data_IF_843882459601
#
_entry.id   IF_843882459601
#
_cell.length_a   1.000
_cell.length_b   1.000
_cell.length_c   1.000
_cell.angle_alpha   90.00
_cell.angle_beta   90.00
_cell.angle_gamma   90.00
#
_symmetry.space_group_name_H-M   'P 1'
#
loop_
_entity.id
_entity.type
_entity.pdbx_description
1 polymer ?
#
# COMPACT_ATOMS: atom_id res chain seq x y z
N UNK A 1 -25.98 -6.02 10.22
CA UNK A 1 -25.42 -6.14 9.11
C UNK A 1 -26.05 -7.88 8.50
N UNK A 2 -26.08 -7.63 6.72
CA UNK A 2 -26.40 -8.88 6.57
C UNK A 2 -24.92 -9.73 5.78
N UNK A 3 -24.19 -9.04 5.83
CA UNK A 3 -22.54 -9.43 5.08
C UNK A 3 -22.04 -9.95 6.40
N UNK A 4 -21.36 -10.96 6.02
CA UNK A 4 -20.38 -11.45 7.18
C UNK A 4 -19.06 -11.27 6.85
N UNK A 5 -18.22 -10.18 6.84
CA UNK A 5 -16.91 -10.42 6.56
C UNK A 5 -15.67 -11.83 6.79
N UNK A 6 -15.02 -11.76 6.55
CA UNK A 6 -13.76 -12.89 7.20
C UNK A 6 -13.13 -12.30 8.38
N UNK A 7 -12.57 -12.90 9.28
CA UNK A 7 -12.21 -13.28 10.48
C UNK A 7 -10.83 -12.31 10.48
N UNK A 8 -10.55 -11.27 11.05
CA UNK A 8 -9.73 -9.87 11.18
C UNK A 8 -8.34 -10.43 11.11
N UNK A 9 -7.85 -11.44 11.47
CA UNK A 9 -6.44 -12.05 10.81
C UNK A 9 -6.52 -12.89 9.00
N UNK A 10 -7.71 -13.46 9.32
CA UNK A 10 -7.94 -13.62 7.31
C UNK A 10 -7.96 -12.61 6.25
N UNK A 11 -9.00 -11.30 6.84
CA UNK A 11 -8.58 -10.26 6.27
C UNK A 11 -7.39 -9.14 6.11
N UNK A 12 -6.65 -9.33 7.47
CA UNK A 12 -4.86 -8.75 7.34
C UNK A 12 -4.55 -9.21 6.30
N UNK A 13 -4.11 -10.74 6.33
CA UNK A 13 -3.31 -11.32 5.59
C UNK A 13 -3.96 -11.23 4.00
N UNK A 14 -5.15 -10.76 3.74
CA UNK A 14 -5.35 -10.79 2.33
C UNK A 14 -5.16 -9.65 1.90
N UNK A 15 -5.42 -8.59 3.03
CA UNK A 15 -5.38 -7.04 2.80
C UNK A 15 -3.79 -6.68 2.72
N UNK A 16 -2.90 -7.11 3.01
CA UNK A 16 -1.37 -7.49 2.79
C UNK A 16 -0.66 -7.92 1.26
N UNK A 17 -1.54 -9.22 1.12
CA UNK A 17 -1.07 -9.49 -0.42
C UNK A 17 -1.71 -8.63 -1.73
N UNK A 18 -2.76 -7.56 -1.15
CA UNK A 18 -3.25 -6.89 -2.62
C UNK A 18 -2.23 -6.45 -3.35
N UNK A 19 -1.16 -6.07 -2.90
CA UNK A 19 -0.07 -5.32 -4.19
C UNK A 19 0.47 -6.63 -4.58
N UNK A 20 0.78 -7.71 -4.54
CA UNK A 20 1.42 -8.71 -5.00
C UNK A 20 0.31 -9.15 -5.90
N UNK A 21 -1.07 -9.40 -5.55
CA UNK A 21 -1.77 -10.05 -6.92
C UNK A 21 -2.00 -8.86 -7.95
N UNK A 22 -1.79 -7.85 -7.30
CA UNK A 22 -2.07 -6.80 -8.48
C UNK A 22 -0.97 -6.48 -9.20
N UNK A 23 -0.03 -7.13 -9.02
CA UNK A 23 1.19 -6.47 -9.62
C UNK A 23 1.45 -7.89 -10.83
N UNK A 24 1.02 -8.90 -9.80
CA UNK A 24 1.13 -10.32 -11.19
C UNK A 24 0.02 -10.18 -12.39
N UNK A 25 -1.30 -9.13 -11.60
CA UNK A 25 -2.12 -9.32 -13.16
C UNK A 25 -1.78 -8.70 -13.81
N UNK A 26 -0.97 -7.45 -13.39
CA UNK A 26 -0.72 -6.23 -13.91
C UNK A 26 0.36 -7.00 -15.09
N UNK A 27 1.09 -7.84 -14.73
CA UNK A 27 2.52 -8.49 -15.01
C UNK A 27 3.83 -7.33 -14.74
N UNK A 28 3.67 -6.70 -13.84
CA UNK A 28 4.56 -5.51 -13.65
C UNK A 28 5.98 -5.92 -13.54
N UNK A 29 7.01 -5.28 -13.45
CA UNK A 29 8.36 -5.66 -13.41
C UNK A 29 8.85 -6.18 -12.16
N UNK A 30 9.14 -7.22 -12.22
CA UNK A 30 9.33 -8.21 -10.77
C UNK A 30 11.02 -7.82 -10.36
N UNK A 31 11.18 -6.68 -9.25
CA UNK A 31 12.19 -6.22 -8.19
C UNK A 31 12.52 -6.86 -7.52
N UNK A 32 11.69 -8.19 -6.60
CA UNK A 32 12.38 -8.74 -6.14
C UNK A 32 12.69 -10.24 -6.49
N UNK A 33 13.61 -10.86 -5.55
CA UNK A 33 14.23 -11.90 -6.24
C UNK A 33 13.27 -13.13 -6.84
N UNK A 34 13.38 -14.01 -7.66
CA UNK A 34 11.88 -14.87 -7.47
C UNK A 34 12.32 -16.07 -6.49
N UNK A 35 10.97 -16.31 -5.64
CA UNK A 35 11.16 -17.10 -5.04
C UNK A 35 11.23 -18.76 -5.09
N UNK A 36 11.21 -18.88 -6.02
CA UNK A 36 11.47 -20.69 -6.98
C UNK A 36 12.92 -21.11 -6.78
N UNK A 37 13.72 -21.03 -6.59
CA UNK A 37 14.58 -21.18 -6.80
C UNK A 37 16.27 -21.32 -5.63
N UNK A 38 15.77 -21.06 -4.36
CA UNK A 38 16.48 -21.71 -3.30
C UNK A 38 16.43 -22.79 -2.60
N UNK A 39 16.80 -24.09 -2.31
CA UNK A 39 16.64 -24.85 -1.24
C UNK A 39 16.54 -24.39 0.30
N UNK A 40 15.87 -24.97 1.03
CA UNK A 40 15.26 -24.57 2.36
C UNK A 40 16.13 -24.37 3.28
N UNK A 41 17.70 -24.18 3.05
CA UNK A 41 18.31 -24.21 4.00
C UNK A 41 19.76 -22.93 3.76
N UNK A 42 19.15 -22.39 2.64
CA UNK A 42 20.37 -21.05 2.62
C UNK A 42 19.43 -20.17 3.04
N UNK A 43 20.60 -19.21 3.96
CA UNK A 43 19.51 -17.63 3.96
C UNK A 43 19.57 -17.15 3.42
N UNK A 44 17.46 -16.70 2.94
CA UNK A 44 17.16 -15.89 1.74
C UNK A 44 17.85 -14.54 1.76
N UNK A 45 18.55 -14.70 0.59
CA UNK A 45 18.97 -13.13 -0.63
C UNK A 45 17.99 -11.97 -0.45
N UNK A 46 18.51 -11.16 0.67
CA UNK A 46 17.36 -9.53 0.35
C UNK A 46 17.20 -9.20 -0.97
N UNK A 47 16.22 -8.61 -1.20
CA UNK A 47 16.07 -7.77 -2.33
C UNK A 47 17.40 -6.64 -3.42
N UNK A 48 17.58 -6.34 -2.22
CA UNK A 48 19.08 -5.12 -1.99
C UNK A 48 19.86 -6.09 -2.40
N UNK A 49 20.28 -6.81 -1.51
CA UNK A 49 21.95 -7.79 -1.82
C UNK A 49 21.64 -8.28 -3.43
N UNK A 50 20.26 -9.17 -3.74
CA UNK A 50 20.41 -9.62 -4.81
C UNK A 50 20.26 -8.04 -6.02
N UNK A 51 20.02 -6.94 -5.73
CA UNK A 51 19.66 -5.72 -6.63
C UNK A 51 21.97 -5.61 -6.99
N UNK A 52 22.32 -5.40 -5.44
CA UNK A 52 23.55 -5.37 -5.36
C UNK A 52 24.51 -6.43 -6.04
N UNK A 53 24.29 -7.41 -6.28
CA UNK A 53 24.94 -8.67 -7.10
C UNK A 53 25.03 -8.48 -8.15
N UNK A 54 23.58 -7.95 -8.79
CA UNK A 54 23.14 -7.36 -10.43
C UNK A 54 23.75 -5.88 -10.70
N UNK A 55 24.37 -5.53 -10.07
CA UNK A 55 25.25 -3.92 -10.10
C UNK A 55 26.23 -3.89 -9.74
N UNK A 56 26.97 -5.27 -10.00
CA UNK A 56 28.57 -6.01 -10.06
C UNK A 56 29.05 -5.54 -11.74
N UNK A 57 28.11 -6.39 -12.25
CA UNK A 57 28.44 -6.43 -13.86
C UNK A 57 28.50 -4.44 -14.40
N UNK A 58 28.34 -3.88 -13.40
CA UNK A 58 27.94 -2.37 -13.81
C UNK A 58 29.29 -1.93 -13.70
N UNK A 59 29.77 -1.89 -12.46
CA UNK A 59 30.74 -2.23 -11.39
C UNK A 59 32.07 -2.42 -12.58
N UNK A 60 31.65 -3.55 -12.81
CA UNK A 60 33.34 -4.17 -13.42
C UNK A 60 33.38 -3.31 -14.69
N UNK A 61 32.52 -3.20 -15.64
CA UNK A 61 32.64 -2.81 -17.28
C UNK A 61 33.64 -1.60 -17.04
N UNK A 62 34.22 -2.23 -18.28
CA UNK A 62 35.34 -1.24 -18.86
C UNK A 62 34.31 -0.24 -19.85
N UNK A 63 34.61 0.98 -19.44
CA UNK A 63 33.88 1.97 -19.71
C UNK A 63 34.80 3.34 -19.64
N UNK A 64 34.55 4.31 -20.82
CA UNK A 64 35.20 5.50 -20.75
C UNK A 64 34.31 6.59 -20.15
N UNK A 65 33.54 6.23 -19.44
CA UNK A 65 32.59 7.11 -18.53
C UNK A 65 32.70 6.81 -17.11
N UNK A 66 34.14 6.92 -16.51
CA UNK A 66 34.44 6.39 -15.22
C UNK A 66 33.97 7.16 -14.56
N UNK A 67 33.38 8.46 -14.35
CA UNK A 67 32.85 9.44 -13.10
C UNK A 67 31.47 8.39 -13.08
N UNK A 68 30.66 8.55 -13.80
CA UNK A 68 29.33 7.55 -14.00
C UNK A 68 29.42 6.18 -12.86
N UNK A 69 30.54 5.52 -13.94
CA UNK A 69 30.46 4.22 -13.01
C UNK A 69 30.88 4.25 -11.41
N UNK A 70 31.72 5.35 -11.17
CA UNK A 70 31.51 5.36 -9.60
C UNK A 70 30.67 6.18 -8.52
N UNK A 71 29.50 6.67 -9.16
CA UNK A 71 28.30 6.87 -8.76
C UNK A 71 27.98 5.93 -8.29
N UNK A 72 27.32 4.34 -8.76
CA UNK A 72 27.27 3.44 -8.79
C UNK A 72 28.14 2.40 -8.01
N UNK A 73 29.26 2.88 -7.80
CA UNK A 73 30.21 1.65 -6.48
C UNK A 73 30.06 2.85 -5.70
N UNK A 74 29.76 3.73 -5.54
CA UNK A 74 29.47 5.14 -4.21
C UNK A 74 28.38 4.65 -3.47
N UNK A 75 27.43 4.35 -4.36
CA UNK A 75 25.80 4.31 -4.14
C UNK A 75 25.76 2.74 -3.26
N UNK A 76 26.62 1.65 -4.11
CA UNK A 76 26.57 0.40 -3.82
C UNK A 76 27.33 0.11 -2.31
N UNK A 77 28.40 0.63 -2.35
CA UNK A 77 28.97 0.85 -0.76
C UNK A 77 28.10 1.23 0.08
N UNK A 78 27.61 2.66 0.00
CA UNK A 78 26.44 3.02 1.00
C UNK A 78 25.57 1.87 1.35
N UNK A 79 24.67 1.44 0.44
CA UNK A 79 23.55 0.74 0.80
C UNK A 79 23.82 -0.88 1.27
N UNK A 80 25.26 -1.07 0.86
CA UNK A 80 25.65 -2.40 1.71
C UNK A 80 25.45 -2.33 3.52
N UNK A 81 25.87 -0.94 3.89
CA UNK A 81 25.40 -0.77 5.34
C UNK A 81 23.65 -0.46 5.90
N UNK A 82 22.81 -0.61 5.09
CA UNK A 82 21.77 -0.84 5.09
C UNK A 82 21.01 -2.10 6.63
N UNK A 83 20.26 -1.83 6.96
CA UNK A 83 20.17 -2.77 8.25
C UNK A 83 19.37 -3.96 7.44
N UNK A 84 19.62 -4.92 7.51
CA UNK A 84 19.16 -6.40 6.30
C UNK A 84 17.59 -6.90 7.47
N UNK A 85 17.57 -6.57 8.74
CA UNK A 85 16.70 -7.12 9.68
C UNK A 85 14.82 -6.16 9.26
N UNK A 86 15.62 -5.19 8.85
CA UNK A 86 14.49 -3.94 8.37
C UNK A 86 13.84 -4.24 7.33
N UNK A 87 13.05 -5.11 6.86
CA UNK A 87 12.26 -5.06 5.39
C UNK A 87 11.81 -3.80 4.61
N UNK A 88 11.46 -3.06 5.45
CA UNK A 88 11.37 -1.19 5.05
C UNK A 88 12.35 -0.49 4.42
N UNK A 89 13.62 -0.69 4.99
CA UNK A 89 14.47 0.07 5.18
C UNK A 89 15.24 -0.64 3.75
N UNK A 90 15.36 -1.98 3.67
CA UNK A 90 15.75 -2.70 2.29
C UNK A 90 14.99 -2.39 1.04
N UNK A 91 13.77 -2.61 1.19
CA UNK A 91 12.83 -2.20 0.57
C UNK A 91 12.98 -0.69 -0.74
N UNK A 92 13.20 0.57 0.45
CA UNK A 92 13.43 1.77 -0.15
C UNK A 92 14.67 2.11 -0.58
N UNK A 93 16.40 1.06 -0.08
CA UNK A 93 17.53 0.50 -0.32
C UNK A 93 17.32 0.46 -1.75
N UNK A 94 16.46 -0.61 -1.87
CA UNK A 94 16.62 -1.38 -3.76
C UNK A 94 15.57 -0.09 -4.32
N UNK A 95 15.24 0.28 -4.28
CA UNK A 95 14.73 1.34 -4.90
C UNK A 95 15.27 2.38 -5.55
N UNK A 96 16.12 2.80 -4.25
CA UNK A 96 17.44 3.43 -4.59
C UNK A 96 18.14 3.19 -5.93
N UNK A 97 18.62 2.21 -5.77
CA UNK A 97 19.97 1.29 -6.21
C UNK A 97 19.32 1.29 -7.98
N UNK A 98 17.74 0.96 -8.01
CA UNK A 98 16.79 0.88 -9.27
C UNK A 98 16.69 1.80 -9.94
N UNK A 99 16.50 3.07 -9.08
CA UNK A 99 16.05 4.31 -9.74
C UNK A 99 17.50 4.97 -9.99
N UNK A 100 18.70 4.86 -9.62
CA UNK A 100 19.63 5.08 -10.05
C UNK A 100 20.45 4.81 -11.47
N UNK A 101 19.92 3.25 -11.63
CA UNK A 101 20.37 2.35 -13.02
C UNK A 101 19.18 2.90 -14.11
N UNK A 102 17.90 3.31 -13.77
CA UNK A 102 17.04 3.57 -14.72
C UNK A 102 17.45 5.20 -14.87
N UNK A 103 17.54 6.09 -14.35
CA UNK A 103 18.40 7.15 -14.31
C UNK A 103 19.07 7.44 -15.55
N UNK A 104 20.49 6.53 -14.86
CA UNK A 104 21.63 6.94 -16.28
C UNK A 104 20.75 5.93 -17.22
N UNK A 105 20.23 4.95 -16.98
CA UNK A 105 19.97 4.21 -18.46
C UNK A 105 19.32 5.12 -19.24
N UNK A 106 18.10 6.30 -18.79
CA UNK A 106 17.65 6.71 -19.96
C UNK A 106 18.75 8.01 -20.08
N UNK A 107 19.31 8.37 -19.23
CA UNK A 107 20.31 9.92 -19.66
C UNK A 107 21.66 9.37 -20.55
N UNK A 108 21.91 8.35 -20.59
CA UNK A 108 22.60 7.57 -21.54
C UNK A 108 22.32 8.06 -23.11
N UNK A 109 21.12 7.36 -23.29
CA UNK A 109 20.37 7.23 -24.08
C UNK A 109 19.78 8.76 -25.02
N UNK A 110 19.23 9.71 -23.73
CA UNK A 110 19.70 10.96 -24.01
C UNK A 110 20.55 11.94 -25.20
N UNK A 111 21.95 11.85 -24.37
CA UNK A 111 22.93 11.79 -24.53
C UNK A 111 23.61 11.62 -25.87
N UNK A 112 23.13 10.15 -26.20
CA UNK A 112 23.70 9.67 -27.64
C UNK A 112 22.74 10.36 -28.60
N UNK A 113 20.98 10.54 -28.29
CA UNK A 113 20.05 11.15 -29.37
C UNK A 113 20.68 12.81 -29.77
N UNK A 114 20.82 13.59 -28.21
CA UNK A 114 21.46 14.94 -28.40
C UNK A 114 22.57 15.16 -28.81
N UNK A 115 24.12 14.00 -28.61
CA UNK A 115 24.70 14.26 -29.68
C UNK A 115 24.63 13.94 -31.40
N UNK A 116 23.59 12.86 -31.53
CA UNK A 116 23.16 12.67 -32.78
C UNK A 116 22.66 13.67 -33.86
N UNK A 117 21.84 14.56 -33.08
CA UNK A 117 21.26 15.77 -33.72
C UNK A 117 22.03 16.62 -33.57
N UNK A 118 22.61 17.31 -32.62
CA UNK A 118 23.80 18.22 -32.92
C UNK A 118 24.89 18.24 -34.05
N UNK A 119 25.58 17.29 -33.78
CA UNK A 119 26.32 16.45 -34.90
C UNK A 119 25.70 16.33 -36.12
N UNK A 120 24.32 15.86 -36.61
CA UNK A 120 24.10 15.25 -37.47
C UNK A 120 24.44 13.85 -38.18
N UNK A 121 24.75 13.48 -37.00
CA UNK A 121 25.14 11.71 -37.30
C UNK A 121 24.20 10.65 -37.21
N UNK A 122 23.73 9.80 -37.50
CA UNK A 122 22.95 8.79 -37.20
C UNK A 122 23.64 7.24 -37.12
N UNK A 123 24.44 6.97 -37.20
CA UNK A 123 25.66 6.35 -36.77
C UNK A 123 26.05 5.97 -35.66
N UNK A 124 26.09 6.84 -34.95
CA UNK A 124 26.45 6.32 -33.72
C UNK A 124 25.27 5.91 -32.69
N UNK A 125 25.49 4.50 -32.03
CA UNK A 125 24.68 3.86 -31.60
C UNK A 125 24.43 3.50 -30.05
N UNK A 126 23.95 4.00 -29.28
CA UNK A 126 24.06 3.45 -27.80
C UNK A 126 24.27 2.50 -27.32
N UNK A 127 24.09 1.07 -28.45
CA UNK A 127 24.33 -0.74 -27.66
C UNK A 127 25.93 -0.24 -27.96
N UNK A 128 26.84 0.93 -28.44
CA UNK A 128 28.56 0.91 -28.10
C UNK A 128 28.72 1.10 -26.59
N UNK A 129 27.76 1.47 -25.77
CA UNK A 129 28.30 2.04 -25.22
C UNK A 129 28.11 0.64 -23.92
N UNK A 130 29.40 0.44 -23.06
CA UNK A 130 29.63 -0.94 -22.68
C UNK A 130 28.47 -0.57 -21.46
N UNK A 131 28.87 0.51 -20.62
CA UNK A 131 27.79 0.95 -19.46
C UNK A 131 26.37 1.07 -19.84
N UNK A 132 26.24 1.61 -20.67
CA UNK A 132 24.35 1.34 -21.18
C UNK A 132 24.34 -0.57 -20.95
N UNK A 133 24.64 -0.75 -21.81
CA UNK A 133 24.67 -2.56 -21.73
C UNK A 133 24.78 -2.98 -20.74
N UNK A 134 25.90 -3.14 -19.66
CA UNK A 134 25.97 -3.40 -18.51
C UNK A 134 24.25 -3.02 -17.52
N UNK A 135 23.98 -1.67 -17.28
CA UNK A 135 22.59 -1.51 -16.77
C UNK A 135 21.62 -1.96 -17.28
N UNK A 136 21.40 -2.58 -18.58
CA UNK A 136 20.43 -3.43 -19.27
C UNK A 136 20.48 -4.59 -19.07
N UNK A 137 21.84 -5.09 -18.74
CA UNK A 137 22.09 -6.63 -17.87
C UNK A 137 21.04 -6.44 -16.77
N UNK A 138 21.68 -5.46 -15.90
CA UNK A 138 21.30 -5.44 -14.52
C UNK A 138 19.76 -5.30 -14.37
N UNK A 139 19.29 -4.45 -15.08
CA UNK A 139 17.68 -4.74 -14.95
C UNK A 139 16.88 -5.53 -16.13
N UNK A 140 18.05 -6.48 -16.01
CA UNK A 140 17.30 -7.81 -16.77
C UNK A 140 16.35 -7.49 -18.45
N UNK A 141 16.98 -6.45 -18.90
CA UNK A 141 16.20 -6.53 -20.08
C UNK A 141 16.14 -7.89 -21.32
N UNK A 142 15.75 -7.57 -21.90
CA UNK A 142 15.62 -8.55 -23.11
C UNK A 142 17.52 -8.59 -23.68
N UNK A 143 18.20 -9.64 -23.47
CA UNK A 143 19.82 -9.91 -24.29
C UNK A 143 19.37 -9.50 -26.17
N UNK A 144 20.31 -8.38 -26.28
CA UNK A 144 20.50 -8.36 -27.25
C UNK A 144 21.79 -8.65 -27.83
N UNK A 145 22.09 -9.67 -28.83
CA UNK A 145 23.56 -9.73 -29.49
C UNK A 145 24.30 -9.25 -29.62
N UNK A 146 25.49 -8.65 -28.89
CA UNK A 146 26.46 -7.30 -29.30
C UNK A 146 26.72 -6.96 -31.07
N UNK A 147 26.53 -7.91 -31.86
CA UNK A 147 26.25 -7.45 -33.45
C UNK A 147 25.09 -6.54 -33.71
N UNK A 148 23.88 -7.22 -33.47
CA UNK A 148 22.50 -6.22 -33.27
C UNK A 148 22.60 -4.83 -32.30
N UNK A 149 23.13 -5.23 -31.39
CA UNK A 149 23.14 -3.82 -30.62
C UNK A 149 24.24 -2.63 -31.16
N UNK A 150 24.76 -3.27 -32.12
CA UNK A 150 25.91 -1.70 -32.50
C UNK A 150 24.91 -1.07 -33.62
N UNK A 151 23.95 -1.81 -33.65
CA UNK A 151 23.02 -0.85 -35.14
C UNK A 151 21.72 -0.54 -34.53
N UNK A 152 21.23 -0.97 -32.98
CA UNK A 152 19.77 -0.53 -33.02
C UNK A 152 19.98 0.96 -32.67
N UNK A 153 19.02 1.70 -32.54
CA UNK A 153 18.67 3.32 -32.08
C UNK A 153 18.10 3.21 -30.72
N UNK A 154 18.31 4.75 -30.20
CA UNK A 154 18.08 4.69 -28.45
C UNK A 154 16.33 4.49 -28.25
N UNK A 155 15.69 4.53 -29.64
CA UNK A 155 14.05 4.65 -29.44
C UNK A 155 13.72 2.75 -30.00
N UNK A 156 14.32 1.70 -30.46
CA UNK A 156 14.34 0.63 -30.71
C UNK A 156 14.43 -0.53 -29.51
N UNK A 157 15.32 0.43 -28.67
CA UNK A 157 15.96 -0.22 -27.10
C UNK A 157 14.67 -0.03 -26.08
N UNK A 158 14.69 1.57 -26.64
CA UNK A 158 13.18 2.07 -25.48
C UNK A 158 12.29 0.65 -25.69
N UNK A 159 11.36 1.03 -26.90
CA UNK A 159 10.24 0.04 -27.23
C UNK A 159 10.40 -1.24 -26.84
N UNK A 160 11.60 -1.95 -26.93
CA UNK A 160 12.16 -3.24 -26.21
C UNK A 160 11.72 -3.48 -24.85
N UNK A 161 12.99 -2.74 -24.23
CA UNK A 161 12.48 -2.79 -23.06
C UNK A 161 11.66 -2.31 -22.04
N UNK A 162 11.15 -1.41 -22.49
CA UNK A 162 9.65 -0.82 -22.26
C UNK A 162 8.73 -2.06 -22.54
N UNK A 163 8.78 -2.63 -23.14
CA UNK A 163 7.54 -4.14 -22.92
C UNK A 163 7.97 -4.98 -22.07
N UNK A 164 8.72 -4.46 -21.17
CA UNK A 164 9.09 -5.45 -20.19
C UNK A 164 8.90 -4.89 -18.88
N UNK A 165 9.82 -3.68 -18.71
CA UNK A 165 9.48 -2.70 -17.35
C UNK A 165 8.30 -1.48 -17.62
N UNK A 166 7.63 -1.68 -16.90
CA UNK A 166 6.17 -0.83 -16.97
C UNK A 166 6.51 0.69 -16.05
N UNK A 167 5.69 1.47 -16.83
CA UNK A 167 5.89 2.82 -16.26
C UNK A 167 5.66 3.12 -15.00
N UNK A 168 4.42 2.52 -14.41
CA UNK A 168 4.64 2.66 -12.61
C UNK A 168 5.98 2.62 -12.19
N UNK A 169 6.49 1.01 -12.50
CA UNK A 169 8.26 1.12 -11.97
C UNK A 169 8.86 1.46 -11.89
N UNK A 170 9.22 2.45 -13.18
CA UNK A 170 9.96 3.58 -13.83
C UNK A 170 9.80 4.42 -12.91
N UNK A 171 8.46 5.43 -12.80
CA UNK A 171 8.56 6.62 -11.33
C UNK A 171 8.53 5.96 -10.02
N UNK A 172 8.17 5.17 -9.48
CA UNK A 172 8.60 4.83 -8.14
C UNK A 172 9.90 4.32 -8.30
N UNK A 173 10.51 4.04 -9.09
CA UNK A 173 12.10 3.80 -8.95
C UNK A 173 12.85 5.50 -8.97
N UNK A 174 12.28 5.74 -9.93
CA UNK A 174 12.72 7.15 -9.86
C UNK A 174 12.15 8.37 -8.92
N UNK A 175 11.37 8.39 -8.20
CA UNK A 175 10.74 9.62 -7.21
C UNK A 175 11.69 8.83 -6.13
N UNK A 176 11.91 7.45 -5.80
CA UNK A 176 12.74 7.00 -4.73
C UNK A 176 14.13 7.80 -5.15
N UNK A 177 14.85 7.32 -6.14
CA UNK A 177 16.35 8.16 -6.29
C UNK A 177 16.12 9.41 -6.08
N UNK A 178 14.99 10.29 -6.68
CA UNK A 178 15.07 11.73 -6.32
C UNK A 178 15.27 12.15 -4.51
N UNK A 179 14.31 11.31 -4.15
CA UNK A 179 14.21 11.61 -2.61
C UNK A 179 15.51 11.66 -1.85
N UNK A 180 15.64 10.34 -2.34
CA UNK A 180 17.17 9.93 -1.65
C UNK A 180 18.80 10.87 -1.94
N UNK A 181 18.28 11.33 -3.34
CA UNK A 181 19.19 12.20 -3.53
C UNK A 181 19.01 13.64 -3.43
N UNK A 182 17.99 14.18 -2.99
CA UNK A 182 17.34 15.13 -2.68
C UNK A 182 17.45 15.20 -0.49
N UNK A 183 17.85 14.34 0.05
CA UNK A 183 18.22 14.59 1.43
C UNK A 183 19.14 14.80 1.88
N UNK A 184 18.90 16.13 2.91
CA UNK A 184 20.07 17.17 3.50
C UNK A 184 20.82 15.74 3.81
N UNK A 185 22.51 15.95 3.98
CA UNK A 185 23.23 15.24 4.43
C UNK A 185 24.14 15.58 4.98
N UNK A 186 24.68 17.52 5.26
CA UNK A 186 25.21 17.94 5.63
C UNK A 186 24.17 19.05 6.09
N UNK A 187 24.16 20.27 6.55
CA UNK A 187 23.38 21.59 6.81
C UNK A 187 22.89 22.08 5.22
N UNK A 188 21.90 22.06 4.76
CA UNK A 188 21.39 22.36 3.39
C UNK A 188 22.18 22.32 2.45
N UNK A 189 22.99 20.99 2.33
CA UNK A 189 23.46 20.02 1.22
C UNK A 189 23.10 18.91 0.83
N UNK A 190 22.42 18.65 0.05
CA UNK A 190 21.45 17.83 -1.36
C UNK A 190 22.51 16.70 -1.26
N UNK A 191 22.38 15.25 -0.84
CA UNK A 191 23.21 14.34 -0.94
C UNK A 191 23.40 14.17 -2.40
N UNK A 192 22.90 14.01 -3.23
CA UNK A 192 23.54 13.88 -4.84
C UNK A 192 24.92 14.79 -4.69
N UNK A 193 25.37 15.90 -4.01
CA UNK A 193 26.76 16.77 -4.09
C UNK A 193 27.86 15.83 -3.57
N UNK A 194 27.37 14.91 -3.13
CA UNK A 194 28.51 13.84 -2.97
C UNK A 194 28.86 13.65 -3.83
N UNK A 195 28.26 12.95 -5.27
CA UNK A 195 28.73 12.21 -5.86
C UNK A 195 29.53 13.16 -7.21
N UNK A 196 30.79 13.26 -7.78
CA UNK A 196 31.38 14.08 -8.17
C UNK A 196 30.52 13.87 -9.93
N UNK A 197 30.03 12.69 -10.37
CA UNK A 197 29.28 13.23 -11.82
C UNK A 197 28.01 14.14 -11.14
N UNK A 198 27.47 13.80 -10.42
CA UNK A 198 25.86 14.35 -10.38
C UNK A 198 26.14 15.79 -9.96
N UNK A 199 27.09 16.06 -8.98
CA UNK A 199 27.34 17.83 -8.70
C UNK A 199 27.92 18.45 -9.89
N UNK A 200 28.90 17.77 -10.90
CA UNK A 200 29.20 18.58 -12.45
C UNK A 200 27.55 18.54 -13.26
N UNK A 201 27.11 17.62 -13.30
CA UNK A 201 25.63 18.13 -13.69
C UNK A 201 24.66 19.33 -13.49
N UNK A 202 24.92 20.03 -13.89
CA UNK A 202 23.75 21.71 -13.41
C UNK A 202 22.68 21.57 -13.33
N UNK A 203 22.05 20.62 -14.27
CA UNK A 203 20.71 20.51 -14.72
C UNK A 203 20.49 19.41 -14.23
N UNK A 204 20.85 17.85 -13.05
CA UNK A 204 20.52 17.01 -12.40
C UNK A 204 19.36 16.67 -11.91
N UNK A 205 18.82 17.53 -11.13
CA UNK A 205 17.78 17.78 -10.70
C UNK A 205 16.29 18.65 -11.80
N UNK A 206 16.87 18.68 -12.77
CA UNK A 206 15.87 18.91 -14.23
C UNK A 206 15.16 18.01 -14.69
N UNK A 207 17.12 17.30 -14.90
CA UNK A 207 16.45 16.18 -15.98
C UNK A 207 15.82 15.05 -15.39
N UNK A 208 16.26 15.09 -14.41
CA UNK A 208 15.84 13.94 -13.09
C UNK A 208 13.89 13.99 -13.22
N UNK A 209 13.93 15.17 -12.72
CA UNK A 209 12.25 15.62 -12.78
C UNK A 209 11.41 15.58 -13.92
N UNK A 210 11.64 16.07 -15.05
CA UNK A 210 11.65 15.59 -16.75
C UNK A 210 11.56 14.31 -16.87
N UNK A 211 12.04 13.11 -16.34
CA UNK A 211 12.14 11.86 -16.85
C UNK A 211 10.95 11.42 -16.27
N UNK A 212 11.01 11.92 -14.73
CA UNK A 212 9.65 11.45 -13.88
C UNK A 212 8.39 11.81 -14.55
N UNK A 213 8.26 13.42 -14.62
CA UNK A 213 6.91 13.57 -15.28
C UNK A 213 6.68 12.76 -16.28
N UNK A 214 7.66 12.50 -17.49
CA UNK A 214 7.33 11.82 -18.52
C UNK A 214 6.74 10.47 -18.84
N UNK A 215 6.87 9.81 -17.75
CA UNK A 215 6.13 8.61 -17.46
C UNK A 215 5.40 8.38 -16.43
N UNK A 216 5.12 9.68 -15.74
CA UNK A 216 4.01 9.74 -14.81
C UNK A 216 2.66 9.98 -15.23
N UNK A 217 2.16 10.28 -16.13
CA UNK A 217 1.39 10.74 -16.86
C UNK A 217 0.55 9.09 -17.82
N UNK A 218 1.41 8.27 -17.85
CA UNK A 218 1.32 6.87 -18.43
C UNK A 218 0.76 6.60 -17.06
N UNK A 219 1.58 6.66 -16.55
CA UNK A 219 1.44 5.58 -15.18
C UNK A 219 0.45 5.51 -13.87
N UNK A 220 -0.33 6.75 -14.43
CA UNK A 220 -1.19 7.40 -13.50
C UNK A 220 -2.19 6.63 -13.06
N UNK A 221 -2.90 5.49 -14.01
CA UNK A 221 -3.66 4.71 -13.41
C UNK A 221 -3.56 3.90 -12.71
N UNK A 222 -2.09 3.06 -13.01
CA UNK A 222 -1.74 1.84 -11.98
C UNK A 222 -1.24 2.76 -10.76
N UNK A 223 -0.17 3.93 -10.80
CA UNK A 223 0.31 4.39 -9.66
C UNK A 223 -1.16 5.04 -8.60
N UNK A 224 -2.24 5.53 -9.15
CA UNK A 224 -3.46 5.21 -8.35
C UNK A 224 -4.08 3.91 -7.72
N UNK A 225 -3.91 2.85 -8.24
CA UNK A 225 -4.30 1.76 -7.76
C UNK A 225 -3.26 1.48 -6.40
N UNK A 226 -1.99 1.62 -6.73
CA UNK A 226 -0.86 1.25 -5.67
C UNK A 226 -1.62 2.04 -4.61
N UNK A 227 -1.51 3.37 -4.70
CA UNK A 227 -2.04 4.02 -3.63
C UNK A 227 -3.40 4.29 -2.84
N UNK A 228 -4.67 3.52 -3.25
CA UNK A 228 -5.78 2.86 -2.69
C UNK A 228 -4.84 1.52 -1.69
N UNK A 229 -4.27 0.59 -2.61
CA UNK A 229 -3.80 -0.54 -1.83
C UNK A 229 -2.45 -0.35 -0.06
N UNK A 230 -2.37 1.30 -0.76
CA UNK A 230 -0.55 1.56 0.55
C UNK A 230 -2.59 2.05 1.57
N UNK A 231 -3.52 2.99 1.39
CA UNK A 231 -4.21 3.29 2.13
C UNK A 231 -4.79 2.34 2.90
N UNK A 232 -5.43 1.13 2.21
CA UNK A 232 -6.06 0.32 3.44
C UNK A 232 -5.23 -0.93 3.85
N UNK A 233 -3.59 -0.81 3.56
CA UNK A 233 -3.04 -1.28 4.13
C UNK A 233 -1.93 -0.79 5.55
N UNK A 234 -2.40 0.73 5.40
CA UNK A 234 -2.47 1.43 6.54
C UNK A 234 -3.38 1.63 7.27
N UNK A 235 -4.60 1.76 7.09
CA UNK A 235 -5.86 1.23 7.81
C UNK A 235 -5.39 -0.12 8.64
N UNK A 236 -5.47 -1.04 7.67
CA UNK A 236 -5.28 -2.09 8.37
C UNK A 236 -4.66 -2.27 9.73
N UNK A 237 -3.46 -1.90 9.14
CA UNK A 237 -2.12 -1.96 10.28
C UNK A 237 -2.35 -1.04 11.80
N UNK A 238 -2.90 -0.04 11.63
CA UNK A 238 -3.66 1.19 12.67
C UNK A 238 -4.52 -0.04 13.28
N UNK A 239 -5.67 -0.60 12.94
CA UNK A 239 -6.41 -0.82 13.37
C UNK A 239 -6.70 -2.13 14.28
N UNK A 240 -5.66 -2.69 13.59
CA UNK A 240 -5.37 -4.02 14.09
C UNK A 240 -4.18 -3.57 15.84
N UNK A 241 -3.12 -2.67 15.28
CA UNK A 241 -2.33 -1.99 16.76
C UNK A 241 -3.07 -1.69 17.76
N UNK A 242 -4.43 -1.49 17.40
CA UNK A 242 -5.01 -0.99 18.51
C UNK A 242 -6.16 -1.82 19.04
N UNK A 243 -6.39 -2.65 18.28
CA UNK A 243 -7.23 -3.89 18.50
C UNK A 243 -6.49 -5.08 19.21
N UNK A 244 -4.95 -4.55 18.81
CA UNK A 244 -3.98 -5.54 19.94
C UNK A 244 -3.68 -4.86 21.35
N UNK A 245 -3.95 -3.58 20.86
CA UNK A 245 -3.48 -2.89 22.91
C UNK A 245 -5.18 -3.10 23.41
N UNK A 246 -6.34 -2.57 23.24
CA UNK A 246 -7.48 -3.17 23.51
C UNK A 246 -7.39 -4.90 24.35
N UNK A 247 -7.53 -5.38 23.48
CA UNK A 247 -7.35 -6.92 23.71
C UNK A 247 -6.20 -6.86 25.34
N UNK A 248 -5.01 -6.74 25.06
CA UNK A 248 -4.21 -6.64 25.95
C UNK A 248 -4.37 -5.83 27.56
N UNK A 249 -5.46 -4.65 27.10
CA UNK A 249 -6.20 -3.85 28.04
C UNK A 249 -6.98 -4.62 29.11
N UNK A 250 -8.15 -5.39 27.70
CA UNK A 250 -9.14 -6.37 28.78
C UNK A 250 -8.55 -7.60 29.67
N UNK A 251 -7.30 -7.83 28.69
CA UNK A 251 -6.57 -9.32 29.45
C UNK A 251 -6.01 -8.70 30.89
N UNK A 252 -5.73 -8.11 31.09
CA UNK A 252 -4.84 -7.47 32.49
C UNK A 252 -6.25 -6.92 33.38
N UNK A 253 -6.79 -5.92 32.48
CA UNK A 253 -8.10 -5.89 33.59
C UNK A 253 -9.14 -6.72 34.07
N UNK A 254 -9.38 -7.92 32.91
CA UNK A 254 -10.24 -8.88 33.79
C UNK A 254 -9.48 -9.87 34.80
N UNK A 255 -8.44 -10.14 34.73
CA UNK A 255 -7.76 -10.54 36.12
C UNK A 255 -7.93 -9.74 37.12
N UNK A 256 -7.79 -8.52 37.25
CA UNK A 256 -7.90 -7.76 38.57
C UNK A 256 -9.44 -7.86 38.99
N UNK A 257 -10.37 -7.78 37.98
CA UNK A 257 -11.74 -7.91 38.01
C UNK A 257 -12.45 -9.47 39.05
N UNK A 258 -11.61 -10.18 38.22
CA UNK A 258 -11.79 -11.93 38.81
C UNK A 258 -11.49 -11.81 40.30
N UNK A 259 -10.21 -11.35 41.02
CA UNK A 259 -9.25 -11.03 41.91
C UNK A 259 -10.61 -10.42 42.77
N UNK A 260 -10.86 -9.03 42.28
CA UNK A 260 -11.43 -7.85 43.41
C UNK A 260 -13.29 -8.55 43.54
N UNK A 261 -13.94 -9.13 42.24
CA UNK A 261 -15.19 -9.82 42.62
C UNK A 261 -14.80 -11.00 42.22
N UNK A 262 -14.88 -12.37 42.96
CA UNK A 262 -14.77 -13.17 42.72
C UNK A 262 -16.66 -13.95 42.08
N UNK A 263 -17.60 -13.25 42.10
CA UNK A 263 -18.78 -13.66 41.73
C UNK A 263 -19.60 -12.95 40.59
N UNK A 264 -19.15 -13.33 39.57
CA UNK A 264 -20.03 -12.34 38.33
C UNK A 264 -21.10 -11.85 38.46
N UNK A 265 -22.22 -12.54 39.07
CA UNK A 265 -23.38 -12.07 39.52
C UNK A 265 -23.38 -11.04 40.25
N UNK A 266 -22.73 -10.46 41.44
CA UNK A 266 -22.47 -9.48 41.58
C UNK A 266 -22.15 -8.07 40.86
N UNK A 267 -21.73 -8.40 39.80
CA UNK A 267 -21.47 -7.10 38.98
C UNK A 267 -22.48 -6.16 38.17
N UNK A 268 -22.79 -5.45 38.20
CA UNK A 268 -24.06 -5.04 37.24
C UNK A 268 -22.96 -3.80 36.38
N UNK A 269 -23.60 -2.92 35.67
CA UNK A 269 -22.72 -2.28 34.34
C UNK A 269 -22.50 -1.00 35.54
N UNK A 270 -22.84 -0.29 36.42
CA UNK A 270 -22.43 0.32 37.08
C UNK A 270 -20.92 0.27 37.41
N UNK A 271 -20.91 -1.14 38.62
CA UNK A 271 -19.42 -1.51 39.31
C UNK A 271 -18.37 -1.97 37.90
N UNK A 272 -18.75 -2.46 36.77
CA UNK A 272 -18.22 -2.69 35.97
C UNK A 272 -17.30 -1.69 35.30
N UNK A 273 -18.35 0.08 34.99
CA UNK A 273 -17.59 1.12 34.73
C UNK A 273 -17.22 1.65 35.41
N UNK A 274 -16.91 1.32 36.60
CA UNK A 274 -16.20 1.69 37.81
C UNK A 274 -14.95 1.35 37.93
N UNK A 275 -14.58 0.27 37.94
CA UNK A 275 -13.70 -1.03 37.76
C UNK A 275 -13.05 -0.84 36.77
N UNK A 276 -13.54 -0.51 35.16
CA UNK A 276 -12.84 -0.27 34.38
C UNK A 276 -12.12 1.30 34.49
N UNK A 277 -12.67 2.73 34.72
CA UNK A 277 -12.28 3.82 34.72
C UNK A 277 -11.49 3.72 35.87
N UNK A 278 -11.12 2.91 36.87
CA UNK A 278 -10.29 2.86 37.82
C UNK A 278 -8.98 2.38 37.68
N UNK A 279 -9.27 1.10 36.86
CA UNK A 279 -7.93 0.33 36.50
C UNK A 279 -7.58 0.40 35.28
N UNK A 280 -8.10 0.38 34.17
CA UNK A 280 -7.50 0.97 32.98
C UNK A 280 -7.12 2.62 32.45
N UNK A 281 -5.62 2.72 32.64
CA UNK A 281 -5.36 3.95 32.58
C UNK A 281 -4.70 5.26 31.28
N UNK A 282 -4.75 3.99 30.38
CA UNK A 282 -4.98 4.16 28.90
C UNK A 282 -6.17 5.06 28.88
N UNK A 283 -6.26 6.09 28.48
CA UNK A 283 -7.64 6.94 28.26
C UNK A 283 -8.24 6.55 26.50
N UNK A 284 -7.52 6.35 25.73
CA UNK A 284 -8.16 5.48 24.19
C UNK A 284 -8.40 4.15 24.54
N UNK A 285 -7.85 3.21 25.45
CA UNK A 285 -8.09 2.05 24.96
C UNK A 285 -9.28 1.86 26.72
N UNK A 286 -9.33 2.87 27.51
CA UNK A 286 -10.73 2.98 28.38
C UNK A 286 -12.10 3.28 27.74
N UNK A 287 -11.85 4.39 26.80
CA UNK A 287 -12.86 5.02 26.16
C UNK A 287 -13.55 3.65 25.37
N UNK A 288 -12.71 3.02 24.37
CA UNK A 288 -13.05 2.34 23.73
C UNK A 288 -13.85 1.13 24.72
N UNK A 289 -13.17 0.22 25.77
CA UNK A 289 -13.54 -0.78 26.33
C UNK A 289 -15.01 -0.47 26.94
N UNK A 290 -15.61 1.24 26.99
CA UNK A 290 -16.52 1.39 27.68
C UNK A 290 -17.27 1.32 26.35
N UNK A 291 -17.06 1.94 25.65
CA UNK A 291 -18.03 1.85 24.15
C UNK A 291 -18.29 0.36 23.85
N UNK A 292 -17.78 -0.56 24.13
CA UNK A 292 -17.98 -1.87 24.12
C UNK A 292 -19.00 -2.58 24.71
N UNK A 293 -18.98 -2.25 26.18
CA UNK A 293 -19.52 -2.15 27.90
C UNK A 293 -21.01 -1.87 26.75
N UNK A 294 -21.15 -0.53 26.13
CA UNK A 294 -22.63 -0.08 26.11
C UNK A 294 -22.99 -0.87 24.54
N UNK A 295 -22.43 -1.71 23.90
CA UNK A 295 -23.09 -2.25 23.01
C UNK A 295 -24.14 -2.85 23.37
N UNK A 296 -25.42 -3.30 22.19
CA UNK A 296 -26.62 -3.49 22.72
C UNK A 296 -26.49 -5.27 23.22
N UNK A 297 -25.46 -6.30 22.79
CA UNK A 297 -25.41 -7.10 22.85
C UNK A 297 -24.61 -7.84 24.20
N UNK A 298 -23.95 -6.67 24.66
CA UNK A 298 -22.90 -7.16 26.07
C UNK A 298 -24.42 -6.52 27.10
N UNK A 299 -24.75 -5.60 26.75
CA UNK A 299 -25.53 -4.88 27.55
C UNK A 299 -26.85 -5.41 28.22
N UNK A 300 -27.40 -6.09 26.83
CA UNK A 300 -28.74 -7.12 27.07
C UNK A 300 -28.00 -8.06 27.72
N UNK A 301 -27.11 -8.81 27.14
CA UNK A 301 -26.70 -10.21 28.53
C UNK A 301 -26.40 -9.81 29.84
N UNK A 302 -25.76 -8.74 29.98
CA UNK A 302 -24.97 -8.11 31.89
C UNK A 302 -26.83 -7.95 32.34
N UNK A 303 -27.54 -7.15 31.42
CA UNK A 303 -29.01 -7.29 32.20
C UNK A 303 -29.96 -8.52 32.39
N UNK A 304 -29.53 -9.47 31.73
CA UNK A 304 -30.24 -10.65 31.88
C UNK A 304 -29.60 -11.96 32.68
N UNK A 305 -28.27 -11.93 33.25
CA UNK A 305 -27.69 -12.22 33.89
C UNK A 305 -26.80 -13.68 33.32
N UNK A 306 -26.24 -13.52 31.94
CA UNK A 306 -26.55 -14.33 31.26
C UNK A 306 -24.61 -14.74 31.12
N UNK A 307 -23.91 -14.14 32.08
CA UNK A 307 -22.46 -13.96 31.92
C UNK A 307 -21.88 -14.71 33.24
N UNK A 308 -20.59 -15.26 33.31
CA UNK A 308 -19.30 -15.63 33.69
C UNK A 308 -18.56 -14.81 33.29
N UNK A 309 -17.30 -15.10 34.35
CA UNK A 309 -16.05 -13.95 33.93
C UNK A 309 -15.99 -14.38 32.26
N UNK A 310 -15.33 -15.59 32.16
CA UNK A 310 -14.88 -15.97 30.54
C UNK A 310 -15.82 -16.01 29.59
N UNK A 311 -16.89 -15.80 29.47
CA UNK A 311 -17.77 -15.67 29.03
C UNK A 311 -18.16 -14.19 28.28
N UNK A 312 -18.38 -13.28 29.44
CA UNK A 312 -18.26 -11.63 29.30
C UNK A 312 -16.86 -11.13 28.85
N UNK A 313 -15.85 -12.04 29.02
CA UNK A 313 -14.52 -11.67 28.45
C UNK A 313 -14.04 -11.73 26.98
N UNK A 314 -14.96 -13.02 26.80
CA UNK A 314 -14.64 -13.37 25.19
C UNK A 314 -16.19 -12.56 24.37
N UNK A 315 -16.57 -12.12 24.83
CA UNK A 315 -17.43 -11.59 24.00
C UNK A 315 -17.42 -10.22 24.05
N UNK A 316 -16.66 -9.46 25.07
CA UNK A 316 -16.12 -8.11 24.58
C UNK A 316 -14.75 -8.03 23.53
N UNK A 317 -13.72 -9.24 23.67
CA UNK A 317 -13.25 -9.44 22.87
C UNK A 317 -13.09 -9.44 21.53
N UNK A 318 -14.30 -10.32 21.34
CA UNK A 318 -15.04 -10.68 20.18
C UNK A 318 -15.65 -9.06 19.45
N UNK A 319 -16.69 -8.41 20.46
CA UNK A 319 -16.72 -6.91 19.68
C UNK A 319 -15.64 -6.44 19.56
N UNK A 320 -14.62 -5.97 19.98
CA UNK A 320 -13.54 -5.19 19.61
C UNK A 320 -12.68 -5.68 18.65
N UNK A 321 -12.66 -6.92 18.15
CA UNK A 321 -12.45 -7.69 16.66
C UNK A 321 -13.32 -7.42 15.62
N UNK A 322 -14.49 -7.70 16.28
CA UNK A 322 -15.91 -7.39 15.10
C UNK A 322 -16.11 -5.81 14.25
N UNK A 323 -15.65 -4.66 15.78
CA UNK A 323 -15.40 -3.08 15.66
C UNK A 323 -14.17 -3.18 14.30
N UNK A 324 -13.29 -3.65 15.09
CA UNK A 324 -12.05 -3.98 13.98
C UNK A 324 -12.02 -4.47 12.41
N UNK A 325 -12.55 -5.46 12.52
CA UNK A 325 -13.01 -5.95 10.74
C UNK A 325 -13.99 -5.25 10.16
N UNK A 326 -15.56 -4.21 10.81
CA UNK A 326 -15.99 -3.52 10.16
C UNK A 326 -15.55 -2.10 9.81
N UNK A 327 -14.29 -1.70 10.58
CA UNK A 327 -13.80 -0.62 10.25
C UNK A 327 -12.97 -0.57 8.98
N UNK A 328 -12.25 -1.99 9.25
CA UNK A 328 -11.33 -2.53 7.56
C UNK A 328 -12.31 -2.42 6.43
N UNK A 329 -13.36 -3.22 6.59
CA UNK A 329 -14.71 -3.15 5.54
C UNK A 329 -14.82 -1.91 5.04
N UNK A 330 -15.30 -0.71 5.92
CA UNK A 330 -15.30 0.92 5.66
C UNK A 330 -14.40 0.77 5.10
N UNK A 331 -12.89 0.97 5.10
CA UNK A 331 -12.21 1.33 3.75
C UNK A 331 -11.74 0.64 2.81
N UNK A 332 -12.50 -0.40 2.26
CA UNK A 332 -12.97 -0.68 1.43
C UNK A 332 -14.35 -0.79 0.81
N UNK A 333 -15.09 -0.68 1.07
CA UNK A 333 -16.51 -0.10 0.96
C UNK A 333 -16.34 1.62 0.71
N UNK A 334 -15.65 1.56 1.12
CA UNK A 334 -15.14 3.71 0.34
C UNK A 334 -14.54 3.30 -0.92
N UNK A 335 -13.35 2.96 -0.73
CA UNK A 335 -12.96 2.57 -2.20
C UNK A 335 -13.59 2.47 -3.18
N UNK A 336 -14.44 0.97 -3.36
CA UNK A 336 -15.67 0.71 -4.17
C UNK A 336 -16.50 1.55 -3.96
N UNK A 337 -16.69 2.59 -3.18
CA UNK A 337 -17.64 3.43 -4.10
C UNK A 337 -16.95 5.02 -4.60
N UNK A 338 -15.77 4.76 -4.23
CA UNK A 338 -15.26 6.19 -5.52
C UNK A 338 -15.50 5.84 -6.82
N UNK A 339 -14.97 7.45 -7.68
CA UNK A 339 -15.46 7.37 -8.47
C UNK A 339 -14.84 6.92 -9.44
N UNK A 340 -13.57 6.62 -9.04
CA UNK A 340 -11.99 6.22 -10.06
C UNK A 340 -12.32 4.58 -9.87
N UNK A 341 -13.24 4.02 -9.04
CA UNK A 341 -13.26 2.36 -9.33
C UNK A 341 -14.89 2.45 -10.02
N UNK A 342 -15.21 3.10 -10.80
CA UNK A 342 -16.20 3.47 -11.63
C UNK A 342 -15.58 3.43 -12.85
N UNK A 343 -14.16 2.99 -13.43
CA UNK A 343 -13.53 4.11 -14.22
C UNK A 343 -13.09 2.91 -15.18
N UNK A 344 -12.81 2.83 -16.00
CA UNK A 344 -11.84 1.37 -17.04
C UNK A 344 -10.34 1.62 -16.16
N UNK A 345 -10.04 0.27 -15.92
CA UNK A 345 -8.55 0.63 -15.37
C UNK A 345 -8.62 -0.03 -13.74
N UNK A 346 -9.88 0.42 -12.82
CA UNK A 346 -9.59 -0.31 -12.05
C UNK A 346 -10.06 -1.64 -12.03
N UNK A 347 -10.49 -2.57 -12.67
CA UNK A 347 -11.59 -3.50 -12.92
C UNK A 347 -10.49 -4.81 -11.81
N UNK A 348 -9.44 -4.78 -11.96
CA UNK A 348 -8.68 -5.77 -11.61
C UNK A 348 -8.25 -5.52 -10.00
N UNK A 349 -7.91 -4.41 -9.66
CA UNK A 349 -7.97 -4.23 -8.42
C UNK A 349 -8.99 -4.31 -7.56
N UNK A 350 -10.48 -3.87 -7.92
CA UNK A 350 -11.84 -3.98 -7.82
C UNK A 350 -11.94 -5.50 -7.36
N UNK A 351 -11.75 -6.53 -8.28
CA UNK A 351 -11.71 -8.13 -8.35
C UNK A 351 -10.96 -8.35 -7.20
N UNK A 352 -9.45 -8.04 -7.11
CA UNK A 352 -8.67 -8.24 -5.29
C UNK A 352 -9.51 -8.14 -4.49
N UNK A 353 -10.12 -6.52 -4.51
CA UNK A 353 -11.01 -6.23 -3.01
C UNK A 353 -12.07 -6.90 -2.67
N UNK A 354 -12.91 -7.39 -3.66
CA UNK A 354 -13.77 -8.28 -3.21
C UNK A 354 -13.56 -9.61 -2.78
N UNK A 355 -12.21 -10.43 -3.51
CA UNK A 355 -11.71 -11.75 -3.27
C UNK A 355 -11.06 -11.13 -1.65
N UNK A 356 -10.69 -10.32 -1.14
CA UNK A 356 -10.14 -9.76 0.02
C UNK A 356 -11.70 -9.68 0.76
N UNK A 357 -12.61 -9.27 0.45
CA UNK A 357 -13.73 -9.15 1.48
C UNK A 357 -14.56 -10.94 1.44
N UNK A 358 -14.08 -11.44 0.82
CA UNK A 358 -14.73 -13.09 0.56
C UNK A 358 -15.65 -12.78 -0.26
N UNK A 359 -15.91 -12.20 -1.21
CA UNK A 359 -17.32 -11.69 -2.07
C UNK A 359 -16.75 -12.01 -3.79
N UNK A 360 -15.82 -11.97 -3.94
CA UNK A 360 -15.40 -12.37 -5.46
C UNK A 360 -16.01 -12.04 -6.19
N UNK A 361 -17.16 -13.08 -6.96
CA UNK A 361 -18.08 -12.91 -8.01
C UNK A 361 -19.25 -12.24 -7.41
N UNK A 362 -19.61 -12.36 -6.53
CA UNK A 362 -20.82 -12.06 -5.51
C UNK A 362 -21.23 -10.84 -5.48
N UNK A 363 -20.83 -9.84 -6.21
CA UNK A 363 -20.86 -8.43 -5.38
C UNK A 363 -21.94 -7.99 -4.58
N UNK A 364 -23.07 -8.48 -5.53
CA UNK A 364 -24.32 -8.51 -4.12
C UNK A 364 -25.02 -8.95 -2.75
N UNK A 365 -23.76 -9.71 -2.50
CA UNK A 365 -23.58 -10.00 -1.23
C UNK A 365 -23.47 -8.91 0.02
N UNK A 366 -22.74 -7.46 -0.40
CA UNK A 366 -22.54 -6.57 -0.23
C UNK A 366 -23.24 -5.28 -0.41
N UNK A 367 -24.54 -5.53 0.36
CA UNK A 367 -25.60 -4.47 0.18
C UNK A 367 -25.38 -3.10 0.16
N UNK A 368 -26.23 -2.33 -0.22
CA UNK A 368 -25.96 -0.76 -0.10
C UNK A 368 -25.76 0.02 1.45
N UNK A 369 -26.76 -1.00 2.42
CA UNK A 369 -27.05 -0.56 3.39
C UNK A 369 -25.84 -1.63 4.54
N UNK A 370 -25.19 -2.44 4.08
CA UNK A 370 -23.87 -2.45 4.85
C UNK A 370 -22.45 -2.12 4.45
N UNK A 371 -22.65 -1.60 2.66
CA UNK A 371 -21.58 -0.47 2.63
C UNK A 371 -21.18 0.88 3.58
N UNK A 372 -22.71 1.36 3.84
CA UNK A 372 -23.11 2.57 4.48
C UNK A 372 -22.85 2.45 6.15
N UNK A 373 -22.92 1.67 6.37
CA UNK A 373 -22.64 0.84 8.24
C UNK A 373 -21.57 0.65 8.38
N UNK A 374 -20.48 -0.07 7.29
CA UNK A 374 -19.48 -0.02 7.00
C UNK A 374 -18.21 1.07 7.30
N UNK A 375 -18.96 2.02 6.03
CA UNK A 375 -17.98 3.31 6.27
C UNK A 375 -18.61 4.35 7.22
N UNK A 376 -19.77 4.01 8.42
CA UNK A 376 -19.75 4.73 9.44
C UNK A 376 -18.69 4.54 10.30
N UNK A 377 -18.38 3.12 10.59
CA UNK A 377 -17.15 2.58 11.44
C UNK A 377 -16.16 3.08 10.88
N UNK A 378 -16.06 3.43 9.91
CA UNK A 378 -14.24 4.07 9.28
C UNK A 378 -14.15 5.01 9.83
N UNK A 379 -15.69 6.08 9.22
CA UNK A 379 -15.42 7.35 9.96
C UNK A 379 -15.59 7.48 11.66
N UNK A 380 -16.37 6.89 12.19
CA UNK A 380 -15.84 6.72 13.64
C UNK A 380 -14.49 6.83 13.95
N UNK A 381 -13.88 5.96 13.33
CA UNK A 381 -12.59 5.93 13.26
C UNK A 381 -11.71 6.78 13.44
N UNK A 382 -11.46 7.34 12.28
CA UNK A 382 -10.90 8.52 11.77
C UNK A 382 -11.59 9.68 12.57
N UNK A 383 -12.45 10.01 13.32
CA UNK A 383 -12.49 10.61 14.17
C UNK A 383 -12.69 10.70 15.30
N UNK A 384 -12.02 9.60 15.84
CA UNK A 384 -11.77 9.16 17.04
C UNK A 384 -10.19 9.22 17.32
N UNK A 385 -9.58 9.64 16.24
CA UNK A 385 -7.88 8.83 15.67
C UNK A 385 -7.18 9.61 14.90
N UNK A 386 -7.13 10.88 15.57
CA UNK A 386 -6.74 11.87 14.68
C UNK A 386 -5.47 12.15 13.73
N UNK A 387 -4.73 11.21 14.97
CA UNK A 387 -2.74 11.03 15.36
C UNK A 387 -2.91 9.86 14.36
N UNK A 388 -3.75 8.74 13.64
CA UNK A 388 -3.34 7.94 12.69
C UNK A 388 -2.99 8.09 11.71
N UNK A 389 -1.20 7.23 11.55
CA UNK A 389 -0.43 7.61 10.36
C UNK A 389 -0.99 6.75 9.06
N UNK A 390 -2.15 6.96 8.82
CA UNK A 390 -2.44 6.41 7.23
C UNK A 390 -1.95 7.57 6.13
N UNK A 391 -2.13 6.55 5.31
CA UNK A 391 -1.70 6.98 3.64
C UNK A 391 -2.35 7.22 2.85
N UNK A 392 -2.87 8.43 3.32
CA UNK A 392 -4.02 9.40 2.45
C UNK A 392 -3.80 9.98 0.82
N UNK A 393 -2.75 8.99 0.30
CA UNK A 393 -2.15 9.87 -1.23
C UNK A 393 -3.31 9.48 -1.88
N UNK A 394 -4.21 8.57 -1.93
CA UNK A 394 -4.87 8.51 -3.03
C UNK A 394 -5.94 8.93 -2.89
N UNK A 395 -6.56 9.41 -1.98
CA UNK A 395 -7.84 11.13 -1.86
C UNK A 395 -7.22 11.97 -1.26
N UNK A 396 -5.35 12.37 -2.03
CA UNK A 396 -4.70 13.96 -1.40
C UNK A 396 -4.78 13.82 -0.37
N UNK A 397 -5.42 13.94 0.53
CA UNK A 397 -5.53 14.62 1.72
C UNK A 397 -6.19 13.86 2.62
N UNK A 398 -6.04 14.08 4.11
CA UNK A 398 -6.99 13.69 5.37
C UNK A 398 -8.26 14.53 5.13
N UNK A 399 -8.64 15.57 4.57
CA UNK A 399 -9.73 16.63 4.35
C UNK A 399 -10.46 15.92 3.42
N UNK A 400 -9.96 15.84 2.49
CA UNK A 400 -10.73 14.80 1.14
C UNK A 400 -10.97 13.59 1.14
N UNK A 401 -10.07 12.65 2.15
CA UNK A 401 -10.72 11.79 2.65
C UNK A 401 -12.01 11.89 2.92
N UNK A 402 -12.25 12.70 4.20
CA UNK A 402 -13.49 13.80 5.07
C UNK A 402 -15.06 13.75 4.12
N UNK A 403 -14.25 14.17 2.95
CA UNK A 403 -15.45 14.96 1.75
C UNK A 403 -16.01 13.14 1.36
N UNK A 404 -14.75 12.71 0.87
CA UNK A 404 -15.56 11.04 -0.25
C UNK A 404 -16.12 10.81 0.79
N UNK A 405 -16.12 10.67 2.12
CA UNK A 405 -16.88 9.73 2.97
C UNK A 405 -18.29 10.20 3.22
N UNK A 406 -18.43 11.33 3.38
CA UNK A 406 -19.51 12.38 3.01
C UNK A 406 -20.51 11.90 1.21
N UNK A 407 -20.05 11.89 0.48
CA UNK A 407 -20.31 11.82 -0.97
C UNK A 407 -20.52 10.68 -1.01
N UNK A 408 -20.08 9.17 -0.51
CA UNK A 408 -20.15 8.13 -0.71
C UNK A 408 -21.65 7.48 0.20
N UNK A 409 -21.35 8.24 1.55
CA UNK A 409 -22.61 8.01 2.68
C UNK A 409 -23.90 8.71 1.60
N UNK A 410 -24.25 10.26 1.37
CA UNK A 410 -25.00 10.34 0.57
C UNK A 410 -25.79 9.45 -0.22
N UNK A 411 -24.39 9.29 -1.19
CA UNK A 411 -25.12 8.48 -2.51
C UNK A 411 -25.59 7.28 -2.35
N UNK A 412 -24.69 6.75 -1.18
CA UNK A 412 -26.10 5.27 -0.74
C UNK A 412 -26.68 5.31 -0.36
N UNK A 413 -27.25 6.19 0.68
CA UNK A 413 -28.24 6.82 1.53
C UNK A 413 -29.38 7.13 0.23
N UNK A 414 -29.29 7.67 -0.75
CA UNK A 414 -29.65 8.24 -1.71
C UNK A 414 -30.48 6.23 -2.62
N UNK A 415 -29.60 5.88 -2.57
CA UNK A 415 -29.51 4.56 -3.89
C UNK A 415 -30.64 3.36 -2.88
N UNK A 416 -30.76 3.68 -1.08
CA UNK A 416 -31.10 2.58 -0.29
C UNK A 416 -32.70 3.42 -0.56
N UNK A 417 -33.37 4.64 -0.56
CA UNK A 417 -34.15 5.28 -0.31
C UNK A 417 -35.13 5.10 -1.53
N UNK A 418 -34.37 5.21 -2.99
CA UNK A 418 -34.78 4.55 -4.32
C UNK A 418 -35.62 3.04 -4.21
N UNK A 419 -34.53 2.06 -3.56
CA UNK A 419 -34.85 0.74 -3.62
C UNK A 419 -36.04 0.35 -2.75
N UNK A 420 -35.96 1.09 -1.65
CA UNK A 420 -37.49 1.27 -0.96
C UNK A 420 -38.57 1.36 -1.48
N UNK A 421 -38.75 2.62 -2.46
CA UNK A 421 -39.61 3.42 -3.15
C UNK A 421 -40.32 2.22 -4.38
N UNK A 422 -39.33 1.69 -4.97
CA UNK A 422 -39.57 0.55 -6.09
C UNK A 422 -40.19 -0.96 -5.31
N UNK A 423 -39.75 -1.35 -4.25
CA UNK A 423 -40.35 -2.16 -3.46
C UNK A 423 -41.80 -1.90 -3.15
N UNK A 424 -41.71 -0.87 -2.26
CA UNK A 424 -43.45 -0.70 -2.24
C UNK A 424 -44.24 0.13 -3.38
N UNK A 425 -43.48 0.52 -5.08
CA UNK A 425 -44.40 0.15 -5.70
C UNK A 425 -44.92 -1.05 -6.30
N UNK A 426 -44.17 -2.01 -6.33
CA UNK A 426 -44.10 -3.22 -6.78
C UNK A 426 -45.29 -4.35 -6.00
N UNK A 427 -45.01 -4.00 -4.69
CA UNK A 427 -45.83 -4.63 -4.03
C UNK A 427 -47.12 -4.24 -3.70
N UNK A 428 -47.66 -2.59 -4.43
CA UNK A 428 -48.56 -2.22 -4.65
C UNK A 428 -49.44 -2.76 -6.11
N UNK A 429 -48.84 -2.68 -7.04
CA UNK A 429 -48.77 -2.65 -8.38
C UNK A 429 -49.60 -4.89 -8.16
N UNK A 430 -49.02 -5.15 -7.77
CA UNK A 430 -49.18 -6.60 -7.23
C UNK A 430 -50.36 -7.20 -6.59
N UNK A 431 -50.90 -6.32 -5.99
CA UNK A 431 -52.24 -6.15 -4.88
C UNK A 431 -53.41 -5.39 -5.88
N UNK A 432 -53.01 -4.58 -6.58
CA UNK A 432 -54.20 -4.74 -7.21
C UNK A 432 -54.23 -5.69 -8.68
N UNK A 433 -53.55 -6.58 -8.86
CA UNK A 433 -53.33 -7.79 -9.96
C UNK A 433 -54.48 -8.67 -9.57
N UNK A 434 -54.19 -8.60 -7.91
CA UNK A 434 -55.27 -9.94 -6.97
C UNK A 434 -56.28 -9.65 -7.12
N UNK A 435 -57.13 -8.19 -6.85
CA UNK A 435 -58.29 -7.73 -7.09
C UNK A 435 -59.27 -8.04 -8.54
#
# INVERSE_FOLDING_TARGET
MTFTPPALDVLAAKTDKLERQLDIQLKRYLINPPEDNEPSSAKKQTSLEWWITRAQGVLDCGTGRDTAREVFNQLVNELRHVNKDNKEDNQKATWFLVGALLHRYFRVMQEYDDYNNTVRIWWWYVGSSRLFMAIRAALKFPEVPTKEAGSLSTQEFKEKDLAVMDDATIVIALEAFRDNMLLEVETDVPRYKKYAHLNKDVNFQKHLSEMILHYKGRAAPVLKQLKAIKFIKSLAAEVISQQTKITLALDVWHKLLVKEHAKFDSLDLEIIEAHITTHIKDESARERILDLLYTPHIKKKLESFEFDHESFLTDMKKGSSDTAVYTIVGGYCLLLQSKEFQTKGFDRLKFNLHEALGIEDKSELLTEKDKLLNIQFLEQFIKTNPEAGLQYDFFTSKDNLSGEIGEAKEALIKSIKKARKLEDQDSSDRQVQLI
#
